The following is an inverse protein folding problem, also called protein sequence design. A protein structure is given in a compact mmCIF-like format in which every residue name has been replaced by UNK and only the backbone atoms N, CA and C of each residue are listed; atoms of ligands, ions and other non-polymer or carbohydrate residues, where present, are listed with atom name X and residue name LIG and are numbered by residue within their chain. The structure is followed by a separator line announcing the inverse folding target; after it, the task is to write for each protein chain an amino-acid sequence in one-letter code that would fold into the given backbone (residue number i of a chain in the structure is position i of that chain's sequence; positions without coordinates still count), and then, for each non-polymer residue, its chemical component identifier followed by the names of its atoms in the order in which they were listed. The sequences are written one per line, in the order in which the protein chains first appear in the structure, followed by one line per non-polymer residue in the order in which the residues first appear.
data_IF_745546380494
#
_entry.id   IF_745546380494
#
_cell.length_a   1.000
_cell.length_b   1.000
_cell.length_c   1.000
_cell.angle_alpha   90.00
_cell.angle_beta   90.00
_cell.angle_gamma   90.00
#
_symmetry.space_group_name_H-M   'P 1'
#
loop_
_entity.id
_entity.type
_entity.pdbx_description
1 polymer ?
#
# COMPACT_ATOMS: atom_id res chain seq x y z
N UNK A 1 64.40 -57.60 -30.39
CA UNK A 1 64.81 -58.94 -30.96
C UNK A 1 63.88 -59.53 -30.92
N UNK A 2 64.16 -60.11 -31.85
CA UNK A 2 63.17 -61.41 -32.49
C UNK A 2 61.40 -61.21 -32.55
N UNK A 3 60.85 -61.41 -33.47
CA UNK A 3 60.38 -62.25 -34.38
C UNK A 3 59.02 -62.82 -34.30
N UNK A 4 57.89 -62.70 -34.95
CA UNK A 4 56.54 -63.41 -35.26
C UNK A 4 56.36 -64.38 -34.63
N UNK A 5 54.46 -64.99 -34.74
CA UNK A 5 54.48 -65.18 -36.02
C UNK A 5 52.76 -65.93 -35.98
N UNK A 6 52.06 -66.17 -37.29
CA UNK A 6 50.62 -66.71 -37.38
C UNK A 6 50.11 -67.65 -36.14
N UNK A 7 48.90 -68.20 -36.68
CA UNK A 7 47.72 -68.07 -37.27
C UNK A 7 46.76 -68.53 -36.30
N UNK A 8 45.28 -68.51 -36.78
CA UNK A 8 44.59 -68.90 -37.74
C UNK A 8 43.23 -69.85 -37.66
N UNK A 9 42.16 -69.33 -38.36
CA UNK A 9 40.95 -69.71 -38.07
C UNK A 9 39.57 -69.18 -38.18
N UNK A 10 38.84 -69.52 -39.35
CA UNK A 10 37.20 -69.02 -40.02
C UNK A 10 36.68 -69.80 -38.74
N UNK A 11 35.56 -68.18 -38.86
CA UNK A 11 33.93 -68.84 -39.29
C UNK A 11 32.95 -67.51 -39.09
N UNK A 12 31.75 -66.73 -39.99
CA UNK A 12 30.23 -66.58 -39.84
C UNK A 12 30.43 -64.92 -40.17
N UNK A 13 30.04 -64.52 -41.55
CA UNK A 13 28.95 -64.50 -42.16
C UNK A 13 28.15 -63.04 -41.54
N UNK A 14 27.76 -62.64 -43.45
CA UNK A 14 27.10 -61.17 -43.90
C UNK A 14 27.41 -59.83 -43.03
N UNK A 15 28.61 -59.42 -43.66
CA UNK A 15 28.13 -58.87 -45.21
C UNK A 15 27.34 -57.61 -45.31
N UNK A 16 27.92 -56.52 -45.58
CA UNK A 16 27.42 -55.37 -46.40
C UNK A 16 27.83 -55.23 -48.03
N UNK A 17 26.80 -55.41 -48.68
CA UNK A 17 26.62 -54.83 -50.42
C UNK A 17 25.17 -54.27 -50.82
N UNK A 18 25.06 -53.71 -52.30
CA UNK A 18 25.70 -52.55 -52.66
C UNK A 18 25.56 -51.76 -53.74
N UNK A 19 25.46 -51.22 -54.33
CA UNK A 19 25.28 -50.18 -55.38
C UNK A 19 24.35 -49.71 -55.54
N UNK A 20 24.01 -47.66 -55.92
CA UNK A 20 24.54 -47.28 -57.37
C UNK A 20 24.11 -48.01 -58.30
N UNK A 21 23.04 -47.00 -58.74
CA UNK A 21 23.32 -46.02 -59.98
C UNK A 21 21.99 -45.69 -60.44
N UNK A 22 21.84 -43.91 -59.98
CA UNK A 22 21.36 -43.62 -61.67
C UNK A 22 21.48 -42.07 -61.26
N UNK A 23 22.49 -41.21 -61.70
CA UNK A 23 22.55 -40.43 -62.79
C UNK A 23 21.61 -39.50 -63.10
N UNK A 24 21.47 -38.08 -62.93
CA UNK A 24 22.05 -37.20 -63.32
C UNK A 24 21.15 -35.46 -63.20
N UNK A 25 22.04 -34.60 -63.79
CA UNK A 25 21.66 -33.27 -63.96
C UNK A 25 21.40 -32.37 -62.53
N UNK A 26 22.46 -31.40 -62.44
CA UNK A 26 22.90 -30.65 -62.34
C UNK A 26 22.03 -29.09 -61.58
N UNK A 27 23.21 -28.45 -60.31
CA UNK A 27 23.80 -27.29 -60.49
C UNK A 27 23.13 -26.27 -61.04
N UNK A 28 22.80 -25.51 -60.60
CA UNK A 28 23.17 -23.72 -60.71
C UNK A 28 21.63 -22.53 -60.68
N UNK A 29 21.92 -21.48 -60.15
CA UNK A 29 20.34 -20.61 -60.75
C UNK A 29 19.36 -20.84 -60.45
N UNK A 30 18.30 -19.68 -59.16
CA UNK A 30 19.07 -18.24 -59.11
C UNK A 30 17.53 -17.57 -58.65
N UNK A 31 17.92 -16.60 -57.37
CA UNK A 31 17.25 -15.48 -57.33
C UNK A 31 15.69 -15.34 -58.08
N UNK A 32 14.66 -14.52 -56.91
CA UNK A 32 13.96 -13.59 -57.33
C UNK A 32 12.28 -14.11 -57.58
N UNK A 33 11.68 -13.18 -56.22
CA UNK A 33 10.19 -12.52 -56.52
C UNK A 33 8.78 -13.08 -56.81
N UNK A 34 7.74 -12.32 -56.12
CA UNK A 34 6.50 -12.33 -56.05
C UNK A 34 5.56 -13.88 -55.74
N UNK A 35 4.59 -13.30 -54.98
CA UNK A 35 3.68 -12.62 -54.14
C UNK A 35 2.65 -13.18 -54.93
N UNK A 36 1.50 -12.68 -54.00
CA UNK A 36 0.09 -12.93 -54.23
C UNK A 36 -1.15 -13.90 -54.75
N UNK A 37 -2.03 -14.38 -53.70
CA UNK A 37 -3.56 -14.51 -53.83
C UNK A 37 -3.83 -16.12 -53.42
N UNK A 38 -4.19 -16.18 -52.00
CA UNK A 38 -5.75 -16.42 -51.69
C UNK A 38 -6.12 -15.82 -50.64
N UNK A 39 -7.57 -15.59 -51.37
CA UNK A 39 -8.49 -14.49 -50.84
C UNK A 39 -9.79 -16.02 -50.75
N UNK A 40 -11.00 -15.59 -49.77
CA UNK A 40 -11.75 -15.50 -49.48
C UNK A 40 -11.95 -17.78 -49.28
N UNK A 41 -11.95 -18.07 -47.75
CA UNK A 41 -13.18 -18.67 -47.14
C UNK A 41 -13.35 -17.93 -46.28
N UNK A 42 -15.11 -17.48 -46.05
CA UNK A 42 -15.72 -16.27 -45.06
C UNK A 42 -16.58 -17.42 -44.31
N UNK A 43 -17.08 -17.48 -43.07
CA UNK A 43 -17.75 -16.32 -42.25
C UNK A 43 -17.61 -17.89 -41.65
N UNK A 44 -18.19 -17.80 -40.26
CA UNK A 44 -18.24 -18.45 -39.29
C UNK A 44 -17.04 -18.85 -37.61
N UNK A 45 -16.79 -17.58 -36.95
CA UNK A 45 -16.37 -17.32 -36.19
C UNK A 45 -16.35 -16.12 -35.42
N UNK A 46 -16.83 -16.38 -33.79
CA UNK A 46 -17.83 -15.19 -33.68
C UNK A 46 -16.84 -13.70 -33.17
N UNK A 47 -17.58 -12.19 -33.17
CA UNK A 47 -16.28 -11.46 -32.85
C UNK A 47 -16.87 -11.44 -31.39
N UNK A 48 -15.18 -12.40 -30.99
CA UNK A 48 -14.83 -12.05 -29.41
C UNK A 48 -13.72 -10.87 -29.49
N UNK A 49 -14.49 -9.75 -28.98
CA UNK A 49 -14.36 -8.18 -28.59
C UNK A 49 -13.63 -8.35 -27.56
N UNK A 50 -11.98 -8.10 -27.55
CA UNK A 50 -11.02 -7.57 -26.64
C UNK A 50 -11.69 -7.01 -26.02
N UNK A 51 -12.18 -7.33 -24.58
CA UNK A 51 -12.89 -6.27 -23.65
C UNK A 51 -11.18 -5.50 -22.76
N UNK A 52 -10.91 -4.78 -23.47
CA UNK A 52 -9.33 -3.74 -22.54
C UNK A 52 -10.36 -3.66 -21.53
N UNK A 53 -10.49 -4.33 -20.12
CA UNK A 53 -10.47 -4.03 -18.92
C UNK A 53 -9.04 -3.23 -18.27
N UNK A 54 -9.21 -1.75 -18.93
CA UNK A 54 -8.45 -0.94 -18.42
C UNK A 54 -10.20 -0.61 -16.47
N UNK A 55 -8.90 -1.09 -15.99
CA UNK A 55 -9.40 -0.90 -14.92
C UNK A 55 -8.65 0.52 -14.99
N UNK A 56 -9.58 1.78 -14.64
CA UNK A 56 -9.43 3.15 -14.43
C UNK A 56 -8.82 3.04 -12.78
N UNK A 57 -7.48 3.16 -12.51
CA UNK A 57 -6.90 3.64 -11.44
C UNK A 57 -7.52 4.63 -10.87
N UNK A 58 -8.62 4.95 -10.13
CA UNK A 58 -9.10 6.06 -9.61
C UNK A 58 -7.54 7.08 -9.15
N UNK A 59 -7.80 8.57 -9.76
CA UNK A 59 -6.67 9.37 -9.68
C UNK A 59 -6.34 9.21 -8.19
N UNK A 60 -4.61 8.81 -8.09
CA UNK A 60 -3.75 9.06 -6.88
C UNK A 60 -4.60 10.56 -6.06
N UNK A 61 -5.51 10.53 -5.25
CA UNK A 61 -6.23 11.60 -4.74
C UNK A 61 -4.66 11.92 -3.77
N UNK A 62 -4.27 13.08 -3.63
CA UNK A 62 -2.98 13.46 -2.09
C UNK A 62 -3.48 12.68 -0.90
N UNK A 63 -2.90 11.60 -0.47
CA UNK A 63 -3.41 11.89 1.01
C UNK A 63 -3.91 13.48 2.34
N UNK A 64 -4.59 13.14 2.75
CA UNK A 64 -5.23 13.82 3.63
C UNK A 64 -5.22 13.17 5.31
N UNK A 65 -4.37 14.42 6.06
CA UNK A 65 -3.61 13.65 7.43
C UNK A 65 -4.90 13.60 8.18
N UNK A 66 -6.34 14.14 7.89
CA UNK A 66 -7.67 13.47 8.83
C UNK A 66 -8.02 12.27 8.36
N UNK A 67 -7.32 11.40 7.40
CA UNK A 67 -7.56 10.09 6.75
C UNK A 67 -6.54 9.30 7.39
N UNK A 68 -5.79 9.27 8.40
CA UNK A 68 -4.81 8.65 9.07
C UNK A 68 -5.36 7.95 10.19
N UNK A 69 -5.88 6.46 10.33
CA UNK A 69 -6.25 6.15 11.52
C UNK A 69 -5.53 5.51 12.01
N UNK A 70 -5.13 5.71 13.29
CA UNK A 70 -3.87 5.20 13.92
C UNK A 70 -4.08 3.79 14.35
N UNK A 71 -5.19 3.22 14.10
CA UNK A 71 -5.53 1.71 14.55
C UNK A 71 -5.67 0.85 12.91
N UNK A 72 -5.33 1.58 12.36
CA UNK A 72 -5.75 0.76 11.13
C UNK A 72 -4.61 1.66 9.83
N UNK A 73 -3.70 1.38 10.07
CA UNK A 73 -2.86 1.76 9.00
C UNK A 73 -2.80 1.48 7.79
N UNK A 74 -3.03 0.14 7.82
CA UNK A 74 -2.61 -0.57 6.37
C UNK A 74 -4.10 -1.69 6.60
N UNK A 75 -4.68 -2.28 5.79
CA UNK A 75 -5.60 -3.73 5.63
C UNK A 75 -4.51 -5.10 5.71
N UNK A 76 -4.58 -5.76 6.85
CA UNK A 76 -3.84 -7.29 6.22
C UNK A 76 -4.04 -7.88 4.82
N UNK A 77 -5.16 -8.01 4.23
CA UNK A 77 -5.43 -8.25 2.80
C UNK A 77 -3.85 -7.42 2.33
N UNK A 78 -4.37 -5.65 1.99
CA UNK A 78 -3.25 -5.35 1.13
C UNK A 78 -1.74 -4.98 1.50
N UNK A 79 -1.84 -5.63 2.82
CA UNK A 79 -0.16 -6.01 3.33
C UNK A 79 0.45 -7.19 2.92
N UNK A 80 -0.96 -7.77 3.25
CA UNK A 80 -0.43 -9.63 3.09
C UNK A 80 -0.46 -9.94 1.37
N UNK A 81 -1.31 -9.50 0.78
CA UNK A 81 -1.17 -9.83 -0.30
C UNK A 81 -0.24 -9.63 -1.42
N UNK A 82 0.95 -11.52 -1.64
CA UNK A 82 1.86 -11.36 -2.14
C UNK A 82 1.80 -11.49 -3.42
N UNK A 83 0.50 -11.00 -4.12
CA UNK A 83 -0.02 -11.32 -5.39
C UNK A 83 0.05 -9.68 -5.76
N UNK A 84 0.14 -8.59 -4.89
CA UNK A 84 -0.14 -7.20 -5.67
C UNK A 84 0.32 -6.37 -6.75
N UNK A 85 1.34 -6.82 -6.72
CA UNK A 85 1.83 -6.35 -8.48
C UNK A 85 2.88 -7.16 -9.17
N UNK A 86 2.66 -7.66 -10.34
CA UNK A 86 3.61 -8.24 -11.42
C UNK A 86 4.88 -7.69 -11.21
N UNK A 87 6.04 -8.49 -11.82
CA UNK A 87 7.59 -8.09 -12.64
C UNK A 87 7.25 -6.76 -12.79
N UNK A 88 6.36 -6.67 -14.11
CA UNK A 88 6.11 -5.59 -15.01
C UNK A 88 5.90 -4.15 -14.87
N UNK A 89 4.76 -4.71 -13.49
CA UNK A 89 4.75 -3.28 -12.94
C UNK A 89 4.89 -2.76 -11.71
N UNK A 90 5.95 -3.42 -11.20
CA UNK A 90 7.47 -2.67 -10.15
C UNK A 90 7.92 -2.66 -11.15
N UNK A 91 8.86 -2.90 -12.50
CA UNK A 91 9.70 -2.32 -13.08
C UNK A 91 9.26 -0.56 -13.86
N UNK A 92 7.96 -0.70 -14.46
CA UNK A 92 7.06 -0.07 -14.58
C UNK A 92 7.25 1.17 -13.47
N UNK A 93 6.57 0.85 -12.65
CA UNK A 93 6.26 2.04 -11.31
C UNK A 93 8.01 2.33 -10.96
N UNK A 94 8.68 1.57 -10.71
CA UNK A 94 10.85 1.75 -10.79
C UNK A 94 10.64 2.93 -11.94
N UNK A 95 10.26 2.52 -12.89
CA UNK A 95 10.84 3.49 -14.21
C UNK A 95 10.19 4.75 -13.92
N UNK A 96 8.51 5.25 -13.91
CA UNK A 96 8.07 6.23 -13.62
C UNK A 96 8.42 6.63 -12.11
N UNK A 97 9.29 6.54 -11.56
CA UNK A 97 9.64 7.33 -10.10
C UNK A 97 11.10 7.94 -10.36
N UNK A 98 11.54 7.15 -11.17
CA UNK A 98 13.00 7.60 -11.54
C UNK A 98 13.23 7.67 -13.20
N UNK A 99 12.52 8.69 -14.21
CA UNK A 99 12.17 8.59 -15.81
C UNK A 99 14.20 8.22 -16.09
N UNK A 100 14.94 9.38 -15.35
CA UNK A 100 16.05 9.14 -15.50
C UNK A 100 17.12 9.15 -14.48
N UNK A 101 18.22 8.03 -14.40
CA UNK A 101 19.22 7.96 -13.75
C UNK A 101 20.47 8.79 -14.23
N UNK A 102 21.13 9.21 -12.67
CA UNK A 102 22.17 10.21 -12.75
C UNK A 102 23.27 9.29 -13.50
N UNK A 103 24.22 10.40 -14.14
CA UNK A 103 25.23 9.52 -14.91
C UNK A 103 26.29 9.27 -13.66
N UNK A 104 26.78 7.77 -13.49
CA UNK A 104 27.86 7.20 -12.92
C UNK A 104 26.85 6.60 -11.59
N UNK A 105 25.80 6.39 -11.56
CA UNK A 105 25.20 5.63 -10.58
C UNK A 105 24.22 4.60 -11.13
N UNK A 106 23.83 3.43 -10.27
CA UNK A 106 22.59 2.85 -10.55
C UNK A 106 21.83 2.57 -9.36
N UNK A 107 20.38 3.43 -10.32
CA UNK A 107 19.36 3.23 -9.43
C UNK A 107 18.25 1.95 -9.34
N UNK A 108 17.56 1.62 -8.76
CA UNK A 108 16.77 0.52 -7.97
C UNK A 108 16.03 -0.10 -9.10
N UNK A 109 16.04 0.71 -10.22
CA UNK A 109 15.03 0.62 -11.47
C UNK A 109 15.94 0.02 -12.82
N UNK A 110 17.19 -0.14 -12.66
CA UNK A 110 17.93 -0.82 -13.20
C UNK A 110 19.18 -1.13 -12.55
N UNK A 111 19.20 -1.50 -11.16
CA UNK A 111 20.20 -2.35 -10.71
C UNK A 111 19.66 -4.05 -10.58
N UNK A 112 20.64 -4.71 -10.62
CA UNK A 112 20.78 -6.16 -10.51
C UNK A 112 21.77 -6.72 -9.85
N UNK A 113 22.08 -7.88 -8.96
CA UNK A 113 22.70 -8.41 -8.36
C UNK A 113 22.23 -10.41 -8.30
N UNK A 114 23.36 -10.67 -8.23
CA UNK A 114 23.16 -12.55 -7.82
C UNK A 114 22.89 -12.55 -6.59
N UNK A 115 21.76 -13.14 -6.49
CA UNK A 115 21.30 -13.89 -5.34
C UNK A 115 21.40 -15.21 -4.99
N UNK A 116 21.08 -15.52 -3.49
CA UNK A 116 21.67 -16.71 -3.65
C UNK A 116 20.14 -17.12 -2.91
N UNK A 117 20.66 -18.81 -2.88
CA UNK A 117 19.01 -20.10 -2.83
C UNK A 117 18.75 -19.78 -1.32
N UNK A 118 17.26 -19.60 -1.17
CA UNK A 118 16.81 -19.60 0.06
C UNK A 118 15.71 -20.82 0.24
N UNK A 119 15.87 -21.80 1.27
CA UNK A 119 15.53 -22.46 1.47
C UNK A 119 13.84 -22.48 2.22
N UNK A 120 12.92 -23.02 2.01
CA UNK A 120 11.09 -22.51 2.25
C UNK A 120 11.19 -22.93 4.41
N UNK A 121 10.13 -21.93 4.47
CA UNK A 121 10.22 -22.42 6.50
C UNK A 121 8.70 -22.06 6.06
N UNK A 122 8.11 -22.23 7.76
CA UNK A 122 6.74 -21.91 7.73
C UNK A 122 6.47 -20.64 7.57
N UNK A 123 7.53 -19.56 6.92
CA UNK A 123 6.98 -18.01 6.73
C UNK A 123 6.87 -17.92 5.28
N UNK A 124 8.40 -18.04 4.51
CA UNK A 124 8.25 -18.18 2.82
C UNK A 124 9.24 -19.44 2.27
N UNK A 125 8.12 -19.48 1.01
CA UNK A 125 8.36 -20.69 0.10
C UNK A 125 10.14 -20.45 -0.06
N UNK A 126 10.78 -21.36 -0.85
CA UNK A 126 12.16 -21.57 -1.26
C UNK A 126 11.93 -20.44 -2.52
N UNK A 127 12.90 -19.68 -2.54
CA UNK A 127 13.95 -19.06 -3.11
C UNK A 127 15.28 -19.79 -4.23
N UNK A 128 15.14 -19.80 -5.09
CA UNK A 128 16.30 -20.41 -6.15
C UNK A 128 17.32 -19.40 -6.26
N UNK A 129 18.72 -19.96 -6.24
CA UNK A 129 19.96 -18.55 -6.82
C UNK A 129 19.86 -18.54 -7.86
N UNK A 130 19.83 -17.08 -8.75
CA UNK A 130 19.59 -16.57 -9.74
C UNK A 130 20.22 -15.13 -9.73
N UNK A 131 20.31 -14.42 -11.27
CA UNK A 131 20.72 -13.14 -11.45
C UNK A 131 19.48 -12.19 -11.22
N UNK A 132 19.26 -11.72 -10.85
CA UNK A 132 17.72 -10.72 -10.41
C UNK A 132 17.74 -9.62 -10.23
N UNK A 133 16.87 -8.51 -11.22
CA UNK A 133 16.74 -7.09 -11.21
C UNK A 133 16.71 -6.95 -10.05
N UNK A 134 16.84 -5.34 -9.59
CA UNK A 134 15.81 -4.62 -8.33
C UNK A 134 14.33 -5.29 -8.58
N UNK A 135 13.79 -4.95 -9.28
CA UNK A 135 11.98 -5.00 -9.84
C UNK A 135 11.75 -7.03 -9.43
N UNK A 136 12.84 -7.43 -10.15
CA UNK A 136 12.19 -9.20 -9.16
C UNK A 136 12.74 -9.30 -8.17
N UNK A 137 13.63 -9.08 -7.76
CA UNK A 137 14.07 -9.26 -5.79
C UNK A 137 12.66 -8.90 -5.27
N UNK A 138 12.00 -7.53 -5.41
CA UNK A 138 10.95 -7.40 -4.65
C UNK A 138 9.63 -8.00 -5.30
N UNK A 139 9.61 -8.53 -6.69
CA UNK A 139 8.62 -9.95 -6.86
C UNK A 139 8.68 -10.61 -6.48
N UNK A 140 10.18 -11.48 -6.19
CA UNK A 140 10.05 -12.92 -5.74
C UNK A 140 10.10 -13.17 -4.50
N UNK A 141 10.55 -12.23 -3.51
CA UNK A 141 10.71 -11.88 -2.23
C UNK A 141 8.99 -11.71 -1.34
N UNK A 142 8.18 -10.64 -2.22
CA UNK A 142 6.67 -11.22 -1.83
C UNK A 142 5.94 -12.15 -2.53
N UNK A 143 5.88 -12.84 -3.67
CA UNK A 143 5.09 -13.73 -3.93
C UNK A 143 5.78 -15.01 -2.69
N UNK A 144 7.12 -14.67 -2.50
CA UNK A 144 7.71 -16.50 -1.63
C UNK A 144 6.87 -16.01 -0.41
N UNK A 145 6.96 -14.54 0.46
CA UNK A 145 6.99 -14.53 1.71
C UNK A 145 5.21 -14.17 1.89
N UNK A 146 4.55 -14.03 0.73
CA UNK A 146 3.40 -13.68 0.86
C UNK A 146 2.86 -12.42 1.93
N UNK A 147 3.43 -11.01 1.61
CA UNK A 147 3.87 -9.75 1.45
C UNK A 147 3.64 -8.91 0.34
N UNK A 148 2.70 -8.01 0.31
CA UNK A 148 2.72 -6.79 -0.89
C UNK A 148 4.00 -6.16 -1.08
N UNK A 149 3.93 -6.23 -2.64
CA UNK A 149 5.11 -6.13 -3.36
C UNK A 149 4.85 -4.14 -2.83
N UNK A 150 3.98 -3.87 -3.03
CA UNK A 150 3.27 -2.09 -3.00
C UNK A 150 3.98 -1.81 -1.44
N UNK A 151 4.10 -2.78 -0.27
CA UNK A 151 4.36 -2.52 1.10
C UNK A 151 5.45 -2.35 0.92
N UNK A 152 6.30 -3.48 0.16
CA UNK A 152 8.04 -3.46 0.19
C UNK A 152 8.57 -2.01 -0.51
N UNK A 153 7.99 -2.08 -1.82
CA UNK A 153 8.39 -0.76 -2.05
C UNK A 153 8.10 0.91 -1.65
N UNK A 154 6.83 0.77 -0.68
CA UNK A 154 6.90 1.67 0.29
C UNK A 154 7.95 1.49 1.60
N UNK A 155 8.29 0.64 2.03
CA UNK A 155 9.04 0.08 2.97
C UNK A 155 10.49 0.60 2.51
N UNK A 156 11.26 0.36 1.35
CA UNK A 156 12.43 0.72 0.36
C UNK A 156 12.92 2.17 0.68
N UNK A 157 11.28 2.78 0.31
CA UNK A 157 11.35 4.22 0.16
C UNK A 157 11.15 5.54 1.74
N UNK A 158 10.59 4.58 2.82
CA UNK A 158 10.41 4.73 3.90
C UNK A 158 11.99 4.77 4.85
N UNK A 159 12.86 3.63 4.67
CA UNK A 159 14.03 3.70 5.12
C UNK A 159 14.71 4.06 4.59
N UNK A 160 15.18 4.29 3.32
CA UNK A 160 16.27 4.71 2.39
C UNK A 160 16.21 5.74 1.12
N UNK A 161 15.14 5.89 0.95
CA UNK A 161 14.34 7.18 -0.28
C UNK A 161 14.71 6.10 -1.74
N UNK A 162 15.30 4.96 -1.49
CA UNK A 162 15.48 4.03 -2.81
C UNK A 162 14.79 3.74 -3.71
N UNK A 163 13.42 4.47 -3.59
CA UNK A 163 12.81 3.70 -4.92
C UNK A 163 12.48 5.51 -5.63
N UNK A 164 12.71 6.57 -5.08
CA UNK A 164 13.16 7.68 -5.96
C UNK A 164 13.73 8.58 -6.08
N UNK A 165 15.30 8.09 -5.31
CA UNK A 165 16.78 8.75 -5.44
C UNK A 165 17.17 8.06 -6.90
N UNK A 166 17.73 9.25 -7.48
CA UNK A 166 18.36 9.25 -8.80
C UNK A 166 19.76 9.15 -8.70
N UNK A 167 20.54 8.77 -7.26
CA UNK A 167 21.85 9.34 -7.09
C UNK A 167 21.77 8.38 -6.16
N UNK A 168 21.70 7.13 -6.19
CA UNK A 168 21.27 6.44 -4.96
C UNK A 168 23.55 5.57 -4.14
N UNK A 169 23.48 5.39 -3.32
CA UNK A 169 24.62 5.17 -3.13
C UNK A 169 24.44 3.43 -2.58
N UNK A 170 26.03 2.90 -2.89
CA UNK A 170 26.24 1.32 -2.25
C UNK A 170 25.47 1.37 -0.90
N UNK A 171 25.62 2.03 0.05
CA UNK A 171 24.88 2.06 1.42
C UNK A 171 23.60 2.20 1.46
N UNK A 172 22.30 2.47 0.17
CA UNK A 172 21.07 2.50 0.85
C UNK A 172 21.31 0.88 0.04
N UNK A 173 21.49 0.06 -1.37
CA UNK A 173 21.56 -1.11 -1.42
C UNK A 173 21.93 -1.77 -0.46
N UNK A 174 23.05 -1.72 0.50
CA UNK A 174 23.48 -2.36 1.45
C UNK A 174 22.36 -2.67 2.51
N UNK A 175 22.35 -1.59 2.78
CA UNK A 175 21.08 -1.44 4.50
C UNK A 175 19.44 -0.92 4.23
N UNK A 176 19.08 -1.47 2.66
CA UNK A 176 18.05 -0.92 1.91
C UNK A 176 16.82 -0.61 2.75
N UNK A 177 16.50 -1.63 4.09
CA UNK A 177 15.63 -1.87 5.02
C UNK A 177 15.88 -1.54 5.90
N UNK A 178 17.10 -1.11 6.43
CA UNK A 178 17.61 -0.88 7.45
C UNK A 178 17.57 -1.96 8.35
N UNK A 179 17.26 -3.18 7.95
CA UNK A 179 17.19 -4.42 8.32
C UNK A 179 18.41 -4.91 9.40
N UNK A 180 18.66 -5.12 10.54
CA UNK A 180 19.99 -5.33 11.40
C UNK A 180 20.47 -4.08 11.59
N UNK A 181 20.04 -3.10 11.48
CA UNK A 181 20.54 -1.73 11.80
C UNK A 181 20.48 -1.50 12.96
N UNK A 182 20.62 -1.74 14.25
CA UNK A 182 20.25 -1.28 15.00
C UNK A 182 20.82 0.32 15.46
N UNK A 183 19.88 1.13 16.40
CA UNK A 183 20.25 2.76 16.35
C UNK A 183 21.83 3.27 17.09
N UNK A 184 21.97 2.05 17.80
CA UNK A 184 23.08 2.16 18.95
C UNK A 184 24.74 1.37 18.44
N UNK A 185 24.50 1.10 16.90
CA UNK A 185 25.24 -0.18 16.60
C UNK A 185 25.80 -0.28 15.39
N UNK A 186 26.97 -0.51 14.75
CA UNK A 186 26.95 -0.78 13.24
C UNK A 186 25.91 -1.96 12.52
N UNK A 187 25.54 -2.00 11.58
CA UNK A 187 24.62 -2.91 11.24
C UNK A 187 25.33 -3.84 10.86
N UNK A 188 24.51 -5.32 11.35
CA UNK A 188 25.07 -6.92 11.26
C UNK A 188 25.11 -7.02 9.71
N UNK A 189 26.49 -7.15 9.34
CA UNK A 189 26.93 -7.49 8.23
C UNK A 189 26.34 -9.01 7.33
N UNK A 190 25.92 -9.80 8.38
CA UNK A 190 25.32 -11.29 7.93
C UNK A 190 23.81 -10.51 6.88
N UNK A 191 23.14 -9.52 7.33
CA UNK A 191 22.15 -8.65 6.44
C UNK A 191 22.13 -7.98 5.08
N UNK A 192 23.79 -7.83 5.02
CA UNK A 192 23.82 -6.45 3.83
C UNK A 192 23.85 -7.56 2.67
N UNK A 193 23.22 -6.36 1.16
CA UNK A 193 23.01 -7.11 0.00
C UNK A 193 21.30 -6.23 -0.23
N UNK A 194 20.65 -5.67 -1.44
CA UNK A 194 19.38 -5.56 -1.39
C UNK A 194 18.84 -6.93 -1.24
N UNK A 195 18.88 -8.16 -1.59
CA UNK A 195 18.01 -9.08 -2.01
C UNK A 195 17.90 -9.77 -0.06
N UNK A 196 19.22 -9.52 1.04
CA UNK A 196 18.94 -9.85 2.10
C UNK A 196 18.33 -8.77 2.77
N UNK A 197 18.32 -7.69 2.46
CA UNK A 197 17.52 -6.86 3.14
C UNK A 197 15.54 -6.38 3.17
N UNK A 198 15.54 -6.98 2.04
CA UNK A 198 14.05 -7.32 1.12
C UNK A 198 13.11 -8.36 1.96
N UNK A 199 14.29 -9.36 1.79
CA UNK A 199 14.11 -10.65 2.14
C UNK A 199 13.53 -10.68 3.97
N UNK A 200 14.24 -10.28 4.49
CA UNK A 200 14.53 -10.57 5.84
C UNK A 200 13.34 -9.48 6.32
N UNK A 201 13.04 -8.22 5.53
CA UNK A 201 12.01 -7.41 6.14
C UNK A 201 10.87 -8.07 5.95
N UNK A 202 10.33 -8.62 4.66
CA UNK A 202 9.19 -10.16 4.40
C UNK A 202 9.46 -10.65 5.62
N UNK A 203 10.42 -11.55 5.60
CA UNK A 203 10.23 -12.29 6.51
C UNK A 203 9.49 -12.16 8.16
N UNK A 204 10.42 -10.86 8.01
CA UNK A 204 10.53 -10.18 9.88
C UNK A 204 8.76 -9.97 10.19
N UNK A 205 7.72 -9.40 9.42
CA UNK A 205 6.73 -9.31 9.32
C UNK A 205 5.97 -10.56 9.10
N UNK A 206 6.17 -11.46 8.30
CA UNK A 206 5.79 -12.94 9.20
C UNK A 206 6.08 -13.87 10.43
N UNK A 207 7.16 -13.23 10.90
CA UNK A 207 7.82 -13.09 12.39
C UNK A 207 6.44 -12.85 13.38
N UNK A 208 6.18 -11.58 13.09
CA UNK A 208 5.30 -10.84 13.88
C UNK A 208 3.46 -10.98 13.66
N UNK A 209 3.07 -11.63 12.26
CA UNK A 209 2.14 -11.79 12.27
C UNK A 209 2.10 -13.53 12.85
N UNK A 210 3.17 -14.68 13.15
CA UNK A 210 3.30 -15.83 13.39
C UNK A 210 2.80 -16.10 14.48
N UNK A 211 3.45 -14.52 15.64
CA UNK A 211 3.81 -15.00 17.29
C UNK A 211 2.84 -13.53 17.44
N UNK A 212 1.85 -13.17 17.29
CA UNK A 212 1.03 -11.97 17.75
C UNK A 212 0.97 -11.55 19.16
N UNK A 213 1.41 -12.50 20.20
CA UNK A 213 1.36 -12.14 21.96
C UNK A 213 2.62 -11.66 22.57
N UNK A 214 3.69 -12.24 21.46
CA UNK A 214 5.14 -11.44 21.98
C UNK A 214 5.98 -10.52 22.11
N UNK A 215 4.88 -9.64 21.02
CA UNK A 215 5.71 -8.30 20.80
C UNK A 215 4.85 -7.19 21.47
N UNK A 216 5.29 -6.29 21.91
CA UNK A 216 4.94 -4.75 22.67
C UNK A 216 3.66 -4.59 22.48
N UNK A 217 3.35 -4.41 20.67
CA UNK A 217 2.24 -4.01 20.00
C UNK A 217 1.02 -5.32 19.57
N UNK A 218 -0.09 -5.16 20.32
CA UNK A 218 -1.16 -6.21 19.43
C UNK A 218 -2.09 -6.07 18.79
N UNK A 219 -2.77 -6.78 17.78
CA UNK A 219 -3.89 -6.22 17.18
C UNK A 219 -5.00 -6.63 18.03
N UNK A 220 -6.26 -6.57 17.84
CA UNK A 220 -7.07 -6.49 18.90
C UNK A 220 -7.40 -5.83 20.70
N UNK A 221 -6.19 -5.24 20.77
CA UNK A 221 -5.52 -4.44 21.96
C UNK A 221 -5.80 -3.25 22.35
N UNK A 222 -5.98 -2.57 23.07
CA UNK A 222 -5.61 -0.72 22.98
C UNK A 222 -4.27 -0.72 23.86
N UNK A 223 -3.53 -0.19 22.88
CA UNK A 223 -1.94 -0.13 22.34
C UNK A 223 -1.81 1.48 23.40
N UNK A 224 -1.11 1.30 24.31
CA UNK A 224 -0.58 2.92 24.50
C UNK A 224 0.86 3.26 23.62
N UNK A 225 0.52 3.99 22.58
CA UNK A 225 1.78 4.29 21.51
C UNK A 225 2.34 5.65 21.92
N UNK A 226 3.47 5.67 21.77
CA UNK A 226 4.36 6.89 22.14
C UNK A 226 3.87 7.91 21.04
N UNK A 227 4.25 9.09 21.45
CA UNK A 227 4.30 10.16 19.50
C UNK A 227 5.78 10.30 19.07
N UNK A 228 6.92 9.74 19.97
CA UNK A 228 8.19 10.04 19.86
C UNK A 228 9.41 9.69 20.87
N UNK A 229 10.63 9.08 20.83
CA UNK A 229 11.32 8.58 21.38
C UNK A 229 11.32 9.24 22.83
N UNK A 230 11.35 10.50 23.37
CA UNK A 230 11.21 11.61 24.31
C UNK A 230 9.64 11.17 24.87
N UNK A 231 10.16 10.62 26.09
CA UNK A 231 8.54 9.93 26.43
C UNK A 231 7.96 11.45 26.82
N UNK A 232 8.38 12.41 27.22
CA UNK A 232 8.16 13.88 27.72
C UNK A 232 6.53 14.07 26.70
N UNK A 233 6.92 13.87 25.33
CA UNK A 233 6.09 14.47 23.93
C UNK A 233 4.83 13.90 24.57
N UNK A 234 4.92 12.43 25.11
CA UNK A 234 3.40 11.91 25.70
C UNK A 234 3.12 10.54 24.66
N UNK A 235 1.85 10.37 24.68
CA UNK A 235 1.33 8.85 24.34
C UNK A 235 -0.29 9.45 24.26
N UNK A 236 -1.46 8.40 22.85
CA UNK A 236 -2.28 8.33 23.09
C UNK A 236 -2.51 6.83 23.22
N UNK A 237 -3.82 6.46 23.18
CA UNK A 237 -4.42 4.74 22.83
C UNK A 237 -4.45 4.52 22.05
N UNK A 238 -4.42 3.84 21.61
CA UNK A 238 -4.90 3.42 20.29
C UNK A 238 -5.29 1.99 20.07
N UNK A 239 -6.33 1.46 19.94
CA UNK A 239 -6.96 0.17 19.49
C UNK A 239 -6.42 -0.04 18.05
N UNK A 240 -5.17 -1.01 18.15
CA UNK A 240 -4.83 -1.52 16.95
C UNK A 240 -5.87 -2.56 16.19
N UNK A 241 -6.61 -2.63 14.92
CA UNK A 241 -7.54 -3.84 14.71
C UNK A 241 -6.79 -4.79 13.95
N UNK A 242 -5.93 -5.07 13.25
CA UNK A 242 -4.98 -5.76 12.71
C UNK A 242 -3.63 -5.98 13.03
N UNK A 243 -3.12 -7.28 11.85
CA UNK A 243 -1.66 -7.56 12.19
C UNK A 243 -0.82 -6.92 11.33
N UNK A 244 -1.10 -6.63 10.32
CA UNK A 244 -0.22 -5.63 9.16
C UNK A 244 -0.14 -4.34 10.42
N UNK A 245 -1.04 -3.67 10.86
CA UNK A 245 -0.31 -2.42 11.79
C UNK A 245 -0.16 -2.44 12.86
N UNK A 246 -0.28 -3.69 13.78
CA UNK A 246 0.84 -4.02 14.64
C UNK A 246 2.09 -4.23 14.53
N UNK A 247 2.31 -5.27 13.30
CA UNK A 247 3.41 -5.34 12.52
C UNK A 247 4.70 -3.51 12.26
N UNK A 248 3.98 -2.84 11.78
CA UNK A 248 3.94 -1.43 11.39
C UNK A 248 4.51 -0.70 12.52
N UNK A 249 3.99 -0.92 13.99
CA UNK A 249 4.55 -0.48 15.00
C UNK A 249 5.53 -1.26 16.18
N UNK A 250 5.50 -2.60 15.38
CA UNK A 250 6.73 -3.26 16.06
C UNK A 250 7.72 -2.86 15.45
N UNK A 251 7.93 -2.75 14.17
CA UNK A 251 8.77 -2.13 13.24
C UNK A 251 9.29 -0.87 13.41
N UNK A 252 8.21 0.19 13.26
CA UNK A 252 8.43 1.64 14.29
C UNK A 252 7.69 2.13 15.03
N UNK A 253 8.24 2.29 15.97
CA UNK A 253 7.41 2.21 17.16
C UNK A 253 6.84 3.41 17.88
N UNK A 254 6.47 4.15 16.88
CA UNK A 254 5.80 5.59 17.31
C UNK A 254 4.59 5.98 15.92
N UNK A 255 3.68 6.55 16.95
CA UNK A 255 2.51 7.06 15.74
C UNK A 255 2.91 8.69 16.02
N UNK A 256 2.37 9.32 14.36
CA UNK A 256 2.47 10.37 14.47
C UNK A 256 1.29 11.55 15.46
N UNK A 257 2.20 12.74 15.79
CA UNK A 257 1.09 13.55 16.37
C UNK A 257 0.31 14.62 15.68
N UNK A 258 -0.33 14.98 16.02
CA UNK A 258 -0.79 16.47 15.31
C UNK A 258 -0.25 17.42 14.74
N UNK A 259 1.16 17.51 14.71
CA UNK A 259 1.44 18.49 14.21
C UNK A 259 2.15 17.76 12.95
N UNK A 260 2.71 16.67 13.07
CA UNK A 260 2.93 15.42 12.24
C UNK A 260 2.25 15.21 10.82
N UNK A 261 0.71 15.38 11.73
CA UNK A 261 -0.26 15.14 10.58
C UNK A 261 -0.91 16.10 9.71
N UNK A 262 -0.78 17.25 10.45
CA UNK A 262 -1.03 18.77 9.79
C UNK A 262 -0.13 19.39 8.42
N UNK A 263 1.25 18.56 8.61
CA UNK A 263 1.58 18.53 7.81
C UNK A 263 2.35 17.45 6.97
N UNK A 264 1.57 16.22 6.10
CA UNK A 264 1.89 15.63 5.53
C UNK A 264 3.06 15.54 4.76
N UNK A 265 3.36 16.23 4.04
CA UNK A 265 4.25 16.32 3.04
C UNK A 265 5.82 17.42 3.64
N UNK A 266 5.37 17.59 4.42
CA UNK A 266 6.66 18.34 5.30
C UNK A 266 7.15 17.78 7.43
N UNK A 267 7.76 18.80 7.75
CA UNK A 267 8.22 18.52 9.35
C UNK A 267 6.69 19.41 9.47
N UNK A 268 6.60 18.41 11.29
CA UNK A 268 6.00 18.69 12.23
C UNK A 268 6.92 19.50 13.17
N UNK A 269 6.17 19.15 14.36
CA UNK A 269 7.08 19.59 15.85
C UNK A 269 8.27 19.17 16.23
N UNK A 270 8.71 19.04 17.35
CA UNK A 270 9.91 18.52 18.14
C UNK A 270 9.55 16.78 19.06
N UNK A 271 7.69 16.89 18.55
CA UNK A 271 7.53 15.93 19.27
C UNK A 271 6.77 14.53 18.18
N UNK A 272 6.89 15.33 16.68
CA UNK A 272 6.84 14.53 15.79
C UNK A 272 7.51 13.49 14.97
N UNK A 273 6.82 12.12 15.27
CA UNK A 273 7.65 11.09 14.31
C UNK A 273 6.32 10.87 13.35
N UNK A 274 7.65 10.31 12.40
CA UNK A 274 7.09 10.42 10.69
C UNK A 274 6.99 8.87 10.29
N UNK A 275 7.37 7.51 10.90
CA UNK A 275 7.20 6.69 10.49
C UNK A 275 6.14 5.52 9.61
N UNK A 276 5.26 5.62 10.70
CA UNK A 276 4.17 5.44 10.45
C UNK A 276 3.12 6.08 9.37
N UNK A 277 3.20 7.17 9.66
CA UNK A 277 2.95 8.73 8.72
C UNK A 277 3.40 8.10 7.09
N UNK A 278 4.82 8.47 7.22
CA UNK A 278 5.02 7.82 5.60
C UNK A 278 5.07 6.66 4.89
N UNK A 279 4.64 5.89 6.04
CA UNK A 279 4.48 4.60 5.25
C UNK A 279 2.81 4.78 4.88
N UNK A 280 1.76 5.02 5.27
CA UNK A 280 0.75 5.25 5.10
C UNK A 280 0.41 6.52 4.02
N UNK A 281 1.21 7.67 3.70
CA UNK A 281 1.11 8.49 2.50
C UNK A 281 1.77 7.64 1.86
N UNK A 282 2.74 7.52 1.66
CA UNK A 282 3.42 7.04 0.54
C UNK A 282 2.92 5.88 -0.42
N UNK A 283 1.69 4.82 0.63
CA UNK A 283 1.12 3.67 0.45
C UNK A 283 -0.12 4.64 -0.46
N UNK A 284 -0.71 5.44 0.06
CA UNK A 284 -1.69 6.38 -0.59
C UNK A 284 -1.54 7.09 -1.81
N UNK A 285 -0.29 7.70 -2.04
CA UNK A 285 0.16 8.51 -3.05
C UNK A 285 0.80 8.17 -3.89
N UNK A 286 1.07 6.37 -4.01
CA UNK A 286 1.23 5.36 -4.99
C UNK A 286 0.55 4.27 -5.59
N UNK A 287 -0.55 3.99 -4.74
CA UNK A 287 -1.17 2.32 -4.51
C UNK A 287 -2.72 3.00 -4.31
N UNK A 288 -2.81 4.20 -3.72
CA UNK A 288 -4.32 4.53 -3.24
C UNK A 288 -4.63 3.90 -2.03
N UNK A 289 -5.90 3.73 -1.76
CA UNK A 289 -6.47 3.63 -0.41
C UNK A 289 -5.44 2.53 0.38
N UNK A 290 -5.09 2.53 1.52
CA UNK A 290 -4.38 1.49 2.11
C UNK A 290 -5.49 0.82 3.28
N UNK A 291 -7.05 1.29 3.02
CA UNK A 291 -8.03 0.03 3.66
C UNK A 291 -8.79 -0.98 2.33
N UNK A 292 -9.70 -1.74 2.64
CA UNK A 292 -9.81 -2.57 1.06
C UNK A 292 -11.32 -1.95 0.90
N UNK A 293 -11.78 -0.24 1.34
CA UNK A 293 -12.36 0.30 1.11
C UNK A 293 -13.37 0.28 2.48
N UNK A 294 -14.63 0.69 2.64
CA UNK A 294 -15.58 -0.17 3.17
C UNK A 294 -15.66 -1.65 2.49
N UNK A 295 -15.84 -2.85 3.24
CA UNK A 295 -15.85 -3.96 2.48
C UNK A 295 -17.56 -4.24 1.67
N UNK A 296 -18.02 -3.19 1.69
CA UNK A 296 -19.29 -2.76 0.85
C UNK A 296 -19.16 -1.07 0.25
N UNK A 297 -19.27 -1.07 -1.27
CA UNK A 297 -19.23 0.09 -1.68
C UNK A 297 -20.56 0.84 -2.30
N UNK A 298 -20.61 1.96 -2.56
CA UNK A 298 -22.27 2.43 -3.16
C UNK A 298 -21.19 2.55 -4.82
N UNK A 299 -22.40 2.26 -5.63
CA UNK A 299 -22.20 2.26 -7.45
C UNK A 299 -23.56 2.58 -7.72
N UNK A 300 -23.53 3.82 -8.90
CA UNK A 300 -24.77 4.06 -9.93
C UNK A 300 -24.43 3.39 -10.74
N UNK A 301 -25.43 2.84 -11.64
CA UNK A 301 -25.44 2.83 -12.75
C UNK A 301 -25.61 3.54 -13.68
N UNK A 302 -24.40 3.62 -14.68
CA UNK A 302 -24.50 4.65 -15.64
C UNK A 302 -25.34 4.94 -16.65
N UNK A 303 -26.47 3.89 -17.09
CA UNK A 303 -27.76 4.09 -18.26
C UNK A 303 -29.09 3.81 -17.19
N UNK A 304 -29.20 3.76 -16.07
CA UNK A 304 -30.43 4.29 -15.18
C UNK A 304 -29.69 4.75 -13.81
N UNK A 305 -31.27 5.45 -13.20
CA UNK A 305 -30.40 6.13 -11.88
C UNK A 305 -30.35 5.16 -10.63
N UNK A 306 -30.09 3.58 -10.81
CA UNK A 306 -30.32 2.75 -9.59
C UNK A 306 -29.12 2.96 -9.05
N UNK A 307 -28.92 2.82 -7.63
CA UNK A 307 -27.73 2.99 -7.05
C UNK A 307 -27.65 1.19 -6.13
N UNK A 308 -26.41 0.84 -5.96
CA UNK A 308 -26.16 -0.69 -5.24
C UNK A 308 -25.18 -0.54 -4.52
N UNK A 309 -25.57 -0.94 -3.36
CA UNK A 309 -24.17 -1.57 -1.97
C UNK A 309 -23.19 -2.94 -2.51
N UNK A 310 -22.54 -2.69 -3.32
CA UNK A 310 -21.19 -3.69 -4.05
C UNK A 310 -20.68 -4.50 -2.70
N UNK A 311 -20.96 -5.29 -2.28
CA UNK A 311 -20.20 -6.27 -0.96
C UNK A 311 -19.81 -7.56 -1.13
N UNK A 312 -18.19 -7.68 -0.93
CA UNK A 312 -18.09 -8.90 -0.79
C UNK A 312 -18.08 -9.59 -2.32
N UNK A 313 -18.09 -8.59 -3.49
CA UNK A 313 -18.69 -8.93 -4.83
C UNK A 313 -19.64 -9.20 -5.53
N UNK A 314 -20.80 -9.29 -4.06
CA UNK A 314 -22.49 -9.50 -4.34
C UNK A 314 -23.14 -8.12 -5.08
N UNK A 315 -24.14 -7.78 -5.51
CA UNK A 315 -24.47 -6.10 -5.54
C UNK A 315 -25.97 -6.24 -5.07
N UNK A 316 -26.01 -5.78 -3.87
CA UNK A 316 -27.36 -5.55 -3.35
C UNK A 316 -28.58 -3.93 -3.74
N UNK A 317 -29.05 -3.65 -4.07
CA UNK A 317 -30.26 -2.90 -4.63
C UNK A 317 -30.17 -1.99 -3.53
N UNK A 318 -30.33 -0.77 -4.18
CA UNK A 318 -31.04 0.74 -2.73
C UNK A 318 -32.22 0.97 -3.50
N UNK A 319 -33.31 0.37 -3.12
CA UNK A 319 -34.82 0.95 -4.10
C UNK A 319 -35.13 1.86 -3.31
N UNK A 320 -34.72 2.20 -2.10
CA UNK A 320 -34.97 3.98 -1.72
C UNK A 320 -34.55 4.07 -0.13
N UNK A 321 -34.84 5.34 -0.05
CA UNK A 321 -33.92 6.31 1.53
C UNK A 321 -34.32 5.47 2.55
N UNK A 322 -34.89 4.41 2.66
CA UNK A 322 -34.39 3.17 4.13
C UNK A 322 -33.71 2.28 3.38
N UNK A 323 -33.83 1.92 2.81
CA UNK A 323 -32.44 0.54 2.39
C UNK A 323 -31.17 1.43 2.31
N UNK A 324 -30.96 2.81 1.88
CA UNK A 324 -29.70 3.65 2.05
C UNK A 324 -29.16 3.76 3.61
N UNK A 325 -30.60 4.00 4.10
CA UNK A 325 -30.03 4.58 5.65
C UNK A 325 -29.33 2.74 6.58
N UNK A 326 -30.59 1.90 6.09
CA UNK A 326 -29.90 0.90 6.70
C UNK A 326 -28.59 -0.31 6.24
N UNK A 327 -28.49 0.02 4.72
CA UNK A 327 -26.94 -0.21 3.67
C UNK A 327 -26.13 0.95 4.14
N UNK A 328 -26.06 1.99 4.76
CA UNK A 328 -25.13 3.22 5.18
C UNK A 328 -24.15 2.95 6.25
N UNK A 329 -24.81 2.19 7.49
CA UNK A 329 -23.75 1.55 8.42
C UNK A 329 -22.27 0.44 7.71
N UNK A 330 -22.80 0.00 6.45
CA UNK A 330 -21.90 -1.15 5.88
C UNK A 330 -20.93 -0.44 5.02
N UNK A 331 -21.85 0.42 4.02
CA UNK A 331 -21.27 1.56 2.74
C UNK A 331 -20.25 2.48 3.31
N UNK A 332 -19.58 2.51 4.78
CA UNK A 332 -18.69 3.36 4.90
C UNK A 332 -19.11 5.15 4.93
N UNK A 333 -19.15 5.50 6.38
CA UNK A 333 -19.52 6.76 6.58
C UNK A 333 -18.96 8.07 6.03
N UNK A 334 -18.81 8.33 4.56
CA UNK A 334 -18.64 9.31 4.05
C UNK A 334 -19.50 10.45 4.43
N UNK A 335 -19.14 11.36 4.97
CA UNK A 335 -19.94 12.33 6.00
C UNK A 335 -19.67 13.30 4.95
N UNK A 336 -20.67 13.59 3.97
CA UNK A 336 -20.87 14.50 3.22
C UNK A 336 -21.42 16.23 3.69
N UNK A 337 -20.58 16.77 4.73
CA UNK A 337 -20.51 18.17 5.02
C UNK A 337 -21.69 18.85 3.62
N UNK A 338 -22.87 19.28 4.15
CA UNK A 338 -23.41 19.35 3.53
C UNK A 338 -23.47 21.25 3.32
N UNK A 339 -23.23 21.74 2.45
CA UNK A 339 -22.25 23.21 2.71
C UNK A 339 -23.68 24.05 2.14
N UNK A 340 -24.26 23.88 3.17
CA UNK A 340 -26.22 25.01 3.45
C UNK A 340 -25.50 26.51 2.22
N UNK A 341 -25.50 26.43 1.32
CA UNK A 341 -25.19 27.67 -0.16
C UNK A 341 -26.87 29.01 0.37
N UNK A 342 -26.80 29.38 1.54
CA UNK A 342 -27.52 30.78 1.39
C UNK A 342 -27.37 31.42 0.34
N UNK A 343 -27.93 31.62 -1.08
CA UNK A 343 -27.70 32.21 -1.84
C UNK A 343 -28.35 33.60 -2.17
N UNK A 344 -27.02 34.32 -1.44
CA UNK A 344 -27.37 36.09 -1.23
C UNK A 344 -27.42 36.54 -2.46
N UNK A 345 -28.12 37.15 -3.04
CA UNK A 345 -28.43 38.24 -4.55
C UNK A 345 -27.46 39.08 -4.64
N UNK A 346 -26.29 38.71 -5.27
CA UNK A 346 -25.68 40.30 -5.50
C UNK A 346 -25.82 40.34 -7.02
N UNK A 347 -26.59 41.79 -7.03
CA UNK A 347 -27.22 42.32 -8.19
C UNK A 347 -25.95 42.95 -9.23
N UNK A 348 -25.87 42.55 -10.48
CA UNK A 348 -25.05 42.68 -11.64
C UNK A 348 -25.26 44.31 -12.09
N UNK A 349 -24.78 45.13 -12.58
CA UNK A 349 -25.00 46.48 -13.01
C UNK A 349 -25.23 46.45 -14.81
N UNK A 350 -26.22 47.45 -14.81
CA UNK A 350 -25.95 47.45 -16.35
C UNK A 350 -26.50 48.89 -16.11
N UNK A 351 -26.09 50.07 -17.11
CA UNK A 351 -25.47 51.23 -17.41
C UNK A 351 -26.95 52.02 -18.02
N UNK A 352 -27.57 53.28 -17.65
CA UNK A 352 -29.01 54.06 -18.42
C UNK A 352 -28.53 55.03 -17.64
N UNK A 353 -28.46 56.52 -18.58
CA UNK A 353 -28.42 57.86 -18.43
C UNK A 353 -30.11 57.74 -18.90
N UNK A 354 -30.17 58.97 -17.72
CA UNK A 354 -30.85 59.91 -18.14
C UNK A 354 -31.05 61.14 -16.79
N UNK A 355 -31.58 62.34 -17.19
CA UNK A 355 -31.55 63.15 -15.73
C UNK A 355 -33.20 63.84 -16.07
N UNK A 356 -33.46 63.73 -14.60
CA UNK A 356 -34.33 65.08 -14.10
C UNK A 356 -34.34 64.91 -12.62
N UNK A 357 -34.67 66.16 -11.97
CA UNK A 357 -34.96 67.03 -10.72
C UNK A 357 -36.46 67.11 -10.17
N UNK A 358 -36.93 68.03 -9.04
CA UNK A 358 -36.93 66.74 -7.75
C UNK A 358 -38.44 67.02 -7.09
N UNK A 359 -38.95 66.43 -5.99
CA UNK A 359 -39.93 67.09 -5.31
C UNK A 359 -39.48 65.88 -3.67
N UNK A 360 -40.11 66.72 -2.15
CA UNK A 360 -39.93 66.07 -1.39
C UNK A 360 -40.92 66.17 -0.23
N UNK A 361 -41.42 66.22 0.79
CA UNK A 361 -41.36 65.20 1.82
C UNK A 361 -42.24 64.88 2.39
N UNK A 362 -42.61 64.55 3.88
CA UNK A 362 -43.55 63.88 4.78
C UNK A 362 -44.08 62.53 4.56
N UNK A 363 -44.66 62.16 5.53
CA UNK A 363 -45.16 62.12 6.69
C UNK A 363 -44.59 61.05 8.36
N UNK A 364 -44.98 61.74 9.55
CA UNK A 364 -44.44 60.85 10.59
C UNK A 364 -45.95 60.22 11.07
N UNK A 365 -46.06 59.00 11.59
CA UNK A 365 -47.01 58.62 12.48
C UNK A 365 -46.46 57.84 13.87
N UNK A 366 -47.17 57.65 14.79
CA UNK A 366 -46.81 57.22 16.18
C UNK A 366 -47.53 55.95 16.53
N UNK A 367 -46.56 55.61 17.64
CA UNK A 367 -47.30 54.51 18.53
C UNK A 367 -48.75 54.33 19.31
N UNK A 368 -48.53 53.04 19.81
CA UNK A 368 -49.74 52.18 20.79
C UNK A 368 -48.73 51.12 21.04
N UNK A 369 -48.17 50.38 21.91
CA UNK A 369 -49.22 50.14 23.20
C UNK A 369 -49.66 49.05 23.51
N UNK A 370 -49.31 48.14 24.64
CA UNK A 370 -48.52 48.45 26.10
C UNK A 370 -48.06 47.07 26.52
N UNK A 371 -47.42 47.24 27.34
CA UNK A 371 -47.38 46.27 29.23
C UNK A 371 -47.71 44.84 28.98
N UNK A 372 -45.82 44.30 29.58
CA UNK A 372 -45.89 43.59 31.18
C UNK A 372 -46.60 42.59 30.88
N UNK A 373 -45.73 41.15 32.32
CA UNK A 373 -44.40 41.04 32.91
C UNK A 373 -43.92 40.09 33.16
N UNK A 374 -42.46 39.91 33.22
CA UNK A 374 -41.86 38.58 34.21
C UNK A 374 -42.21 38.85 35.99
N UNK A 375 -41.58 38.01 36.55
CA UNK A 375 -40.29 36.84 36.35
C UNK A 375 -40.20 35.79 37.54
N UNK A 376 -39.29 34.64 37.55
CA UNK A 376 -39.16 34.11 38.78
C UNK A 376 -37.43 33.71 38.52
N UNK A 377 -36.69 33.52 39.25
CA UNK A 377 -35.59 32.83 40.04
C UNK A 377 -35.75 32.40 40.85
N UNK A 378 -35.05 31.25 42.19
CA UNK A 378 -34.54 30.96 43.34
C UNK A 378 -33.79 29.99 43.28
N UNK A 379 -32.99 29.91 44.29
CA UNK A 379 -31.56 28.64 44.52
C UNK A 379 -32.16 27.68 45.84
N UNK A 380 -31.65 26.75 46.08
CA UNK A 380 -30.60 26.49 46.49
C UNK A 380 -30.44 24.76 46.67
N UNK A 381 -29.10 24.21 46.88
CA UNK A 381 -28.69 23.28 47.36
C UNK A 381 -29.60 22.86 49.21
N UNK A 382 -29.42 21.44 49.25
CA UNK A 382 -27.79 20.36 49.70
C UNK A 382 -28.54 18.86 50.38
N UNK A 383 -27.63 18.31 49.66
CA UNK A 383 -27.65 16.64 50.61
C UNK A 383 -26.20 16.59 50.49
N UNK A 384 -25.46 15.68 51.52
CA UNK A 384 -24.27 15.32 51.62
C UNK A 384 -24.30 14.28 52.94
N UNK A 385 -24.01 12.70 52.03
CA UNK A 385 -22.87 11.58 53.28
C UNK A 385 -22.48 10.55 52.53
N UNK A 386 -21.78 9.73 52.96
CA UNK A 386 -20.25 9.42 53.82
C UNK A 386 -19.80 8.24 53.24
N UNK A 387 -18.94 8.04 54.07
CA UNK A 387 -17.60 7.02 54.00
C UNK A 387 -17.30 6.70 55.55
N UNK A 388 -16.39 5.80 55.83
CA UNK A 388 -15.31 5.09 54.94
C UNK A 388 -15.64 3.38 55.66
N UNK A 389 -15.17 2.53 56.44
CA UNK A 389 -13.91 2.43 56.74
C UNK A 389 -12.40 2.14 56.06
N UNK A 390 -12.08 0.81 56.65
CA UNK A 390 -10.56 0.31 55.96
C UNK A 390 -10.20 -0.96 56.98
N UNK A 391 -9.58 -1.66 55.89
CA UNK A 391 -8.29 -2.52 56.56
C UNK A 391 -7.44 -3.18 55.46
N UNK A 392 -6.39 -2.65 55.37
CA UNK A 392 -5.02 -2.84 55.90
C UNK A 392 -4.19 -4.46 55.87
N UNK A 393 -2.78 -4.54 55.13
CA UNK A 393 -2.06 -5.71 54.73
C UNK A 393 -2.33 -7.06 55.02
N UNK A 394 -1.00 -6.99 54.01
CA UNK A 394 -0.14 -7.90 54.38
C UNK A 394 1.09 -7.63 53.02
N UNK A 395 2.27 -7.65 53.51
CA UNK A 395 3.63 -8.10 52.57
C UNK A 395 4.05 -9.33 52.56
N UNK A 396 5.74 -9.53 51.82
CA UNK A 396 6.16 -10.51 51.92
C UNK A 396 5.68 -11.27 50.17
N UNK A 397 6.80 -11.60 49.46
CA UNK A 397 8.24 -11.28 49.45
C UNK A 397 8.91 -11.45 48.13
N UNK A 398 10.65 -10.82 48.15
CA UNK A 398 11.17 -11.05 46.79
C UNK A 398 11.56 -12.35 46.85
N UNK A 399 12.12 -12.21 45.19
CA UNK A 399 13.15 -13.18 44.49
C UNK A 399 13.73 -12.24 43.20
N UNK A 400 14.63 -11.86 43.51
CA UNK A 400 15.35 -11.78 41.86
C UNK A 400 16.24 -13.04 41.63
N UNK A 401 16.28 -13.18 40.59
CA UNK A 401 17.72 -13.81 39.34
C UNK A 401 17.78 -13.54 37.97
N UNK A 402 18.29 -13.06 37.44
CA UNK A 402 19.35 -13.25 36.53
C UNK A 402 18.96 -13.88 35.35
N UNK A 403 18.82 -12.90 33.84
CA UNK A 403 20.18 -12.75 33.25
C UNK A 403 19.64 -13.67 31.89
N UNK A 404 20.07 -13.75 30.82
CA UNK A 404 20.70 -13.87 29.28
C UNK A 404 20.58 -15.03 28.84
N UNK A 405 20.57 -15.37 27.53
CA UNK A 405 20.91 -14.44 26.31
C UNK A 405 20.03 -14.20 25.50
#
# INVERSE_FOLDING_TARGET
MRIASHGTGTQGTHLFDNGVDTMRRARRRSRLIACLAVWAVALGVGLVGTGTIGGSADPAQAASGADFDPGMIISDAKFYDGDAMSQGDIQSFLQARVPSCASGYVCLRNYVESTPARAADSRCSSLQASRLSGADIVYWVGRACGVSQAALLVLLEKEQGLVTDSTPTDRQFRSATGYGCPDTAACDSLYYGFFNQVYNAAHQFKVYQSTPTRWNYQAGRSNRILWHPNADCGSSQVTIRNQATAGLYIYTPYQPNAAALRNLYGSGDSCSSYGNRNFWRLYTDWFGSTSDGPVSSFVKVATDDSVYLVSGGQKHPVTDFAVYQALSALGGSARSAARTSTRSPRASPHPSSCATRPTAPSAWCRATGSTRSPPATWSRRTATAARPPSRSTRASSARSRRSAP
#
